data_IF_507428839022
#
_entry.id   IF_507428839022
#
_cell.length_a   1.000
_cell.length_b   1.000
_cell.length_c   1.000
_cell.angle_alpha   90.00
_cell.angle_beta   90.00
_cell.angle_gamma   90.00
#
_symmetry.space_group_name_H-M   'P 1'
#
loop_
_entity.id
_entity.type
_entity.pdbx_description
1 polymer ?
#
# COMPACT_ATOMS: atom_id res chain seq x y z
N UNK A 1 -40.43 23.72 49.92
CA UNK A 1 -40.64 23.12 48.65
C UNK A 1 -40.12 22.39 48.52
N UNK A 2 -40.49 20.73 48.16
CA UNK A 2 -39.58 19.49 48.34
C UNK A 2 -39.57 19.31 46.60
N UNK A 3 -38.81 19.39 45.72
CA UNK A 3 -38.81 18.92 44.39
C UNK A 3 -38.53 17.43 44.38
N UNK A 4 -39.91 17.27 43.89
CA UNK A 4 -40.50 15.96 43.53
C UNK A 4 -39.70 15.19 42.51
N UNK A 5 -39.69 13.74 43.54
CA UNK A 5 -39.07 12.65 42.92
C UNK A 5 -39.00 12.17 41.06
N UNK A 6 -40.07 12.67 40.64
CA UNK A 6 -40.39 12.46 39.24
C UNK A 6 -39.64 13.42 38.46
N UNK A 7 -39.01 14.63 38.72
CA UNK A 7 -38.43 15.81 37.80
C UNK A 7 -36.79 14.91 38.30
N UNK A 8 -36.35 14.13 39.31
CA UNK A 8 -34.81 14.03 39.32
C UNK A 8 -34.61 12.95 38.27
N UNK A 9 -35.61 11.84 37.92
CA UNK A 9 -35.51 10.54 37.26
C UNK A 9 -35.05 11.32 35.37
N UNK A 10 -36.20 11.92 35.34
CA UNK A 10 -36.04 12.83 33.85
C UNK A 10 -34.84 13.46 33.36
N UNK A 11 -33.95 14.23 34.28
CA UNK A 11 -32.52 14.29 34.00
C UNK A 11 -31.70 13.65 34.11
N UNK A 12 -32.12 12.23 34.75
CA UNK A 12 -30.52 11.45 34.93
C UNK A 12 -30.90 10.75 33.56
N UNK A 13 -32.09 10.56 32.90
CA UNK A 13 -31.82 9.62 31.80
C UNK A 13 -31.79 10.57 30.65
N UNK A 14 -31.67 11.79 30.52
CA UNK A 14 -30.91 12.75 29.26
C UNK A 14 -29.67 12.49 29.08
N UNK A 15 -28.96 12.44 30.47
CA UNK A 15 -27.29 12.55 30.68
C UNK A 15 -26.76 11.90 30.14
N UNK A 16 -27.61 10.14 30.12
CA UNK A 16 -27.09 8.52 29.73
C UNK A 16 -26.99 8.90 28.78
N UNK A 17 -28.40 9.04 27.66
CA UNK A 17 -27.75 8.95 26.32
C UNK A 17 -27.07 9.93 25.33
N UNK A 18 -26.27 11.17 26.29
CA UNK A 18 -25.76 11.90 25.52
C UNK A 18 -24.30 11.75 25.37
N UNK A 19 -24.03 10.21 26.17
CA UNK A 19 -22.56 10.17 26.25
C UNK A 19 -22.50 8.63 25.58
N UNK A 20 -23.19 8.19 24.63
CA UNK A 20 -23.20 6.97 23.59
C UNK A 20 -22.92 7.29 22.30
N UNK A 21 -22.65 8.70 21.87
CA UNK A 21 -22.94 9.74 20.75
C UNK A 21 -21.13 9.71 20.53
N UNK A 22 -20.48 9.74 21.57
CA UNK A 22 -19.13 10.16 21.24
C UNK A 22 -17.89 9.31 20.43
N UNK A 23 -18.18 7.94 20.14
CA UNK A 23 -17.10 7.39 20.09
C UNK A 23 -17.31 6.32 19.18
N UNK A 24 -17.68 6.78 17.55
CA UNK A 24 -18.36 6.41 16.77
C UNK A 24 -16.94 7.20 15.25
N UNK A 25 -15.87 6.75 15.99
CA UNK A 25 -14.56 6.88 15.22
C UNK A 25 -14.72 6.69 14.11
N UNK A 26 -15.03 7.47 13.19
CA UNK A 26 -15.21 7.23 11.24
C UNK A 26 -13.69 6.59 11.25
N UNK A 27 -13.58 5.43 11.16
CA UNK A 27 -12.61 3.97 10.43
C UNK A 27 -12.27 5.18 9.36
N UNK A 28 -10.96 5.38 9.11
CA UNK A 28 -11.03 6.09 8.01
C UNK A 28 -10.35 5.27 7.13
N UNK A 29 -11.52 4.69 5.95
CA UNK A 29 -11.58 3.79 5.24
C UNK A 29 -10.27 3.98 4.34
N UNK A 30 -9.68 2.98 4.32
CA UNK A 30 -8.25 2.95 3.90
C UNK A 30 -8.60 3.03 2.27
N UNK A 31 -8.29 3.38 1.15
CA UNK A 31 -7.99 3.33 -0.46
C UNK A 31 -7.87 1.81 -0.10
N UNK A 32 -8.17 0.86 -0.90
CA UNK A 32 -7.61 -0.41 -1.21
C UNK A 32 -7.56 -0.56 -2.81
N UNK A 33 -6.45 -1.01 -3.14
CA UNK A 33 -5.67 -1.14 -4.56
C UNK A 33 -5.44 -2.89 -4.71
N UNK A 34 -5.87 -3.40 -5.70
CA UNK A 34 -5.37 -4.74 -5.79
C UNK A 34 -4.64 -4.94 -7.10
N UNK A 35 -3.71 -5.12 -7.22
CA UNK A 35 -2.62 -5.63 -8.10
C UNK A 35 -2.30 -6.53 -8.30
N UNK A 36 -1.81 -7.29 -9.86
CA UNK A 36 -1.64 -8.61 -10.05
C UNK A 36 -0.12 -8.43 -10.94
N UNK A 37 0.93 -9.04 -10.67
CA UNK A 37 1.75 -9.53 -11.81
C UNK A 37 1.44 -11.08 -12.52
N UNK A 38 2.39 -11.33 -13.47
CA UNK A 38 2.12 -12.61 -14.23
C UNK A 38 3.66 -12.59 -14.84
N UNK A 39 3.27 -13.73 -15.57
CA UNK A 39 4.45 -14.45 -16.54
C UNK A 39 4.74 -13.41 -17.84
N UNK A 40 4.19 -12.63 -18.05
CA UNK A 40 4.06 -11.96 -18.95
C UNK A 40 5.28 -10.14 -18.60
N UNK A 41 5.48 -10.55 -16.94
CA UNK A 41 6.34 -9.47 -16.33
C UNK A 41 5.45 -8.67 -16.93
N UNK A 42 4.48 -8.15 -16.44
CA UNK A 42 3.84 -6.85 -16.40
C UNK A 42 2.51 -6.57 -14.91
N UNK A 43 2.37 -5.58 -14.57
CA UNK A 43 1.55 -5.29 -13.46
C UNK A 43 -0.14 -5.04 -14.72
N UNK A 44 -0.94 -5.77 -13.91
CA UNK A 44 -2.37 -5.40 -14.49
C UNK A 44 -2.72 -4.17 -14.35
N UNK A 45 -2.54 -3.48 -12.74
CA UNK A 45 -2.90 -2.17 -12.89
C UNK A 45 -1.80 -1.25 -12.98
N UNK A 46 -1.70 -0.47 -14.44
CA UNK A 46 -0.21 0.21 -14.57
C UNK A 46 -0.58 2.00 -13.99
N UNK A 47 -1.47 2.16 -13.47
CA UNK A 47 -1.82 3.53 -13.43
C UNK A 47 -3.28 3.96 -11.95
N UNK A 48 -3.21 4.01 -11.20
CA UNK A 48 -3.72 4.60 -9.98
C UNK A 48 -3.52 6.14 -9.28
N UNK A 49 -4.44 6.31 -8.79
CA UNK A 49 -4.62 7.07 -8.04
C UNK A 49 -5.31 7.44 -6.50
N UNK A 50 -4.61 7.78 -5.75
CA UNK A 50 -4.83 8.33 -4.39
C UNK A 50 -5.08 9.64 -3.61
N UNK A 51 -5.51 9.91 -2.73
CA UNK A 51 -5.92 11.15 -2.18
C UNK A 51 -4.57 11.15 -1.19
N UNK A 52 -4.09 12.30 -1.23
CA UNK A 52 -2.97 13.00 0.03
C UNK A 52 -3.55 12.49 1.55
N UNK A 53 -2.23 12.01 1.67
CA UNK A 53 -2.20 11.95 3.20
C UNK A 53 -3.10 10.70 3.58
N UNK A 54 -3.73 10.14 3.06
CA UNK A 54 -5.24 9.05 3.42
C UNK A 54 -3.93 7.53 3.41
N UNK A 55 -4.76 6.63 4.10
CA UNK A 55 -4.25 5.65 4.51
C UNK A 55 -4.43 4.55 3.01
N UNK A 56 -3.48 4.28 2.51
CA UNK A 56 -4.26 2.97 1.62
C UNK A 56 -2.79 1.85 1.86
N UNK A 57 -3.93 0.61 1.24
CA UNK A 57 -3.74 -1.18 0.91
C UNK A 57 -3.54 -1.44 -0.19
N UNK A 58 -2.52 -1.77 -0.62
CA UNK A 58 -2.22 -2.85 -2.04
C UNK A 58 -2.25 -4.01 -1.54
N UNK A 59 -3.08 -4.55 -2.23
CA UNK A 59 -3.48 -6.29 -2.30
C UNK A 59 -2.38 -6.41 -3.81
N UNK A 60 -1.14 -6.78 -3.39
CA UNK A 60 -0.41 -7.49 -4.49
C UNK A 60 -0.61 -9.21 -4.34
N UNK A 61 -0.54 -9.62 -5.75
CA UNK A 61 -0.70 -11.17 -6.09
C UNK A 61 0.24 -11.34 -7.13
N UNK A 62 1.15 -12.81 -6.82
CA UNK A 62 1.32 -13.53 -8.13
C UNK A 62 0.70 -13.87 -8.93
N UNK A 63 -0.04 -13.39 -10.29
CA UNK A 63 -1.24 -14.60 -10.97
C UNK A 63 -0.48 -15.52 -11.92
N UNK A 64 0.58 -15.28 -12.03
CA UNK A 64 1.87 -16.11 -12.92
C UNK A 64 1.20 -17.76 -12.41
N UNK A 65 2.23 -18.57 -13.01
CA UNK A 65 2.51 -20.23 -13.09
C UNK A 65 3.71 -20.96 -12.20
N UNK A 66 4.80 -19.63 -13.73
CA UNK A 66 6.28 -20.27 -13.29
C UNK A 66 6.90 -20.03 -12.16
N UNK A 67 7.84 -21.19 -11.73
CA UNK A 67 8.46 -20.99 -10.37
C UNK A 67 9.20 -19.98 -9.81
N UNK A 68 9.06 -19.51 -8.45
CA UNK A 68 9.47 -18.18 -8.05
C UNK A 68 10.80 -17.72 -7.96
N UNK A 69 11.68 -19.06 -8.22
CA UNK A 69 13.27 -18.24 -8.70
C UNK A 69 13.74 -17.88 -9.66
N UNK A 70 12.32 -18.19 -10.96
CA UNK A 70 12.38 -17.98 -11.79
C UNK A 70 11.77 -16.67 -12.39
N UNK A 71 10.63 -16.60 -11.97
CA UNK A 71 9.59 -15.65 -12.42
C UNK A 71 8.48 -15.06 -10.88
N UNK A 72 9.40 -14.75 -10.20
CA UNK A 72 8.97 -14.05 -8.49
C UNK A 72 9.14 -12.72 -8.89
N UNK A 73 7.91 -12.06 -8.46
CA UNK A 73 7.38 -10.91 -8.78
C UNK A 73 7.19 -9.89 -6.79
N UNK A 74 7.80 -9.07 -7.12
CA UNK A 74 7.09 -7.70 -6.10
C UNK A 74 6.97 -6.73 -6.35
N UNK A 75 6.41 -5.86 -5.94
CA UNK A 75 6.01 -4.82 -5.89
C UNK A 75 6.62 -3.22 -5.02
N UNK A 76 7.74 -2.98 -5.35
CA UNK A 76 8.20 -1.58 -5.10
C UNK A 76 7.66 -0.73 -5.07
N UNK A 77 7.08 0.49 -3.77
CA UNK A 77 6.83 1.94 -4.65
C UNK A 77 7.82 2.52 -4.04
N UNK A 78 7.91 3.64 -4.78
CA UNK A 78 9.37 4.44 -4.75
C UNK A 78 8.71 6.10 -4.32
N UNK A 79 9.65 6.71 -4.10
CA UNK A 79 9.62 8.45 -3.66
C UNK A 79 9.66 9.24 -4.95
N UNK A 80 9.01 10.16 -4.51
CA UNK A 80 9.19 11.09 -6.02
C UNK A 80 9.69 11.55 -6.73
N UNK A 81 9.96 11.33 -7.56
CA UNK A 81 11.28 11.84 -8.86
C UNK A 81 12.12 10.80 -9.21
N UNK A 82 11.56 9.37 -7.77
CA UNK A 82 13.16 8.15 -8.53
C UNK A 82 12.52 7.65 -9.84
N UNK A 83 13.30 7.08 -10.69
CA UNK A 83 12.87 6.59 -12.01
C UNK A 83 12.71 5.16 -11.32
N UNK A 84 11.45 4.69 -11.43
CA UNK A 84 11.25 2.78 -11.71
C UNK A 84 12.77 2.03 -12.37
N UNK A 85 12.79 2.42 -13.68
CA UNK A 85 14.11 2.42 -14.70
C UNK A 85 15.06 2.07 -13.79
N UNK A 86 15.56 3.40 -13.59
CA UNK A 86 16.75 3.48 -12.86
C UNK A 86 16.88 2.91 -11.59
N UNK A 87 15.81 3.31 -10.61
CA UNK A 87 15.83 2.24 -9.65
C UNK A 87 15.84 0.29 -9.68
N UNK A 88 15.17 -0.02 -11.10
CA UNK A 88 15.38 -1.38 -11.10
C UNK A 88 16.92 -1.67 -11.43
N UNK A 89 17.89 -0.40 -12.35
CA UNK A 89 19.06 -1.19 -12.36
C UNK A 89 19.90 -1.04 -11.33
N UNK A 90 19.45 0.44 -10.30
CA UNK A 90 20.36 0.46 -9.27
C UNK A 90 20.19 -0.75 -7.96
N UNK A 91 19.50 -1.57 -8.38
CA UNK A 91 19.04 -2.64 -7.67
C UNK A 91 19.75 -3.82 -7.99
N UNK A 92 19.92 -4.14 -9.12
CA UNK A 92 20.86 -5.22 -9.74
C UNK A 92 22.35 -4.61 -9.49
N UNK A 93 22.42 -3.32 -9.78
CA UNK A 93 23.66 -3.32 -9.46
C UNK A 93 23.76 -3.40 -8.14
N UNK A 94 23.27 -3.52 -6.94
CA UNK A 94 23.30 -3.76 -5.84
C UNK A 94 23.22 -5.05 -5.44
N UNK A 95 23.11 -6.51 -6.29
CA UNK A 95 23.53 -7.13 -6.14
C UNK A 95 21.37 -8.46 -5.91
N UNK A 96 20.56 -7.84 -6.53
CA UNK A 96 19.37 -8.08 -6.51
C UNK A 96 19.09 -9.19 -6.98
N UNK A 97 18.68 -10.07 -6.68
CA UNK A 97 18.89 -11.40 -6.70
C UNK A 97 16.90 -12.09 -6.71
N UNK A 98 16.90 -13.04 -6.91
CA UNK A 98 15.47 -14.07 -6.50
C UNK A 98 15.10 -14.51 -5.03
N UNK A 99 16.42 -14.65 -4.45
CA UNK A 99 16.19 -14.56 -2.76
C UNK A 99 16.47 -12.98 -1.99
N UNK A 100 17.22 -12.22 -2.71
CA UNK A 100 17.23 -10.77 -2.27
C UNK A 100 17.08 -9.69 -3.10
N UNK A 101 15.94 -9.00 -3.63
CA UNK A 101 15.22 -8.65 -4.70
C UNK A 101 15.17 -7.41 -4.47
N UNK A 102 15.27 -6.97 -3.35
CA UNK A 102 15.49 -5.17 -3.03
C UNK A 102 16.74 -5.46 -1.38
N UNK A 103 17.92 -5.37 -2.11
CA UNK A 103 18.89 -4.82 -1.06
C UNK A 103 18.86 -4.00 -0.31
N UNK A 104 19.35 -4.09 0.98
CA UNK A 104 18.82 -2.77 2.02
C UNK A 104 19.56 -1.53 1.47
N UNK A 105 20.72 -1.65 1.27
CA UNK A 105 21.60 -0.27 0.45
C UNK A 105 21.20 0.49 -0.39
N UNK A 106 19.58 0.33 -1.34
CA UNK A 106 18.60 1.07 -1.78
C UNK A 106 17.16 1.62 -1.25
N UNK A 107 17.11 0.93 0.03
CA UNK A 107 15.30 0.76 0.50
C UNK A 107 15.23 3.05 0.84
N UNK A 108 16.70 3.47 1.08
CA UNK A 108 16.50 4.37 1.64
C UNK A 108 15.28 5.34 0.25
N UNK A 109 15.23 4.85 -1.01
CA UNK A 109 13.95 5.53 -2.17
C UNK A 109 13.03 5.19 -2.16
N UNK A 110 12.55 3.91 -0.80
CA UNK A 110 11.50 3.07 -0.93
C UNK A 110 10.40 3.43 -0.20
N UNK A 111 9.22 3.64 -0.25
CA UNK A 111 7.65 3.79 0.57
C UNK A 111 7.10 2.89 1.02
N UNK A 112 7.29 2.07 0.20
CA UNK A 112 6.51 0.94 0.72
C UNK A 112 6.77 -0.43 -0.24
N UNK A 113 6.87 -2.07 0.12
CA UNK A 113 7.38 -2.74 -0.76
C UNK A 113 6.25 -4.04 -0.22
N UNK A 114 6.27 -5.10 -1.28
CA UNK A 114 6.46 -6.43 -1.54
C UNK A 114 7.44 -7.29 -0.45
N UNK A 115 7.12 -8.38 -0.32
CA UNK A 115 8.48 -9.47 -0.03
C UNK A 115 8.49 -9.97 -1.58
N UNK A 116 9.51 -10.87 -2.42
CA UNK A 116 9.32 -11.54 -3.59
C UNK A 116 8.09 -12.56 -3.67
N UNK A 117 7.09 -13.08 -4.17
CA UNK A 117 5.86 -13.50 -4.28
C UNK A 117 6.25 -14.66 -5.58
N UNK A 118 6.00 -15.98 -5.43
CA UNK A 118 5.61 -17.04 -6.25
C UNK A 118 4.06 -17.41 -7.05
N UNK A 119 4.20 -18.07 -7.40
CA UNK A 119 2.71 -18.56 -8.33
C UNK A 119 1.59 -18.39 -7.17
N UNK A 120 0.65 -18.22 -6.95
CA UNK A 120 -0.46 -17.96 -6.60
C UNK A 120 -0.38 -17.07 -4.74
N UNK A 121 0.92 -16.74 -4.48
CA UNK A 121 1.00 -15.69 -3.44
C UNK A 121 0.56 -14.31 -3.73
N UNK A 122 0.44 -14.32 -2.33
CA UNK A 122 -0.27 -12.60 -2.02
C UNK A 122 0.42 -12.13 -0.91
N UNK A 123 0.55 -10.67 -0.77
CA UNK A 123 0.76 -10.25 0.55
C UNK A 123 0.01 -8.76 0.25
N UNK A 124 0.09 -8.21 1.40
CA UNK A 124 -1.19 -7.14 1.66
C UNK A 124 0.38 -5.97 2.34
N UNK A 125 0.30 -4.84 1.64
CA UNK A 125 1.15 -3.65 2.20
C UNK A 125 0.00 -2.58 2.26
N UNK A 126 0.64 -1.29 3.93
CA UNK A 126 -0.43 -0.31 3.50
C UNK A 126 0.68 0.53 4.45
N UNK A 127 0.50 2.05 3.72
CA UNK A 127 1.03 3.05 3.96
C UNK A 127 0.32 4.27 3.84
N UNK A 128 0.84 5.36 4.63
CA UNK A 128 0.02 6.51 4.47
C UNK A 128 0.77 7.36 2.99
N UNK A 129 -0.66 8.00 1.86
CA UNK A 129 0.17 8.63 0.78
C UNK A 129 0.66 10.03 1.29
N UNK A 130 2.24 9.91 0.37
CA UNK A 130 2.32 11.43 0.53
C UNK A 130 1.71 12.65 0.44
N UNK A 131 1.95 13.36 1.39
CA UNK A 131 0.85 14.75 1.54
C UNK A 131 1.68 15.43 0.01
N UNK A 132 2.77 15.54 -0.36
CA UNK A 132 3.26 15.85 -2.06
C UNK A 132 2.21 15.37 -3.01
N UNK A 133 1.51 16.31 -3.59
CA UNK A 133 1.03 15.94 -5.28
C UNK A 133 2.06 15.70 -6.02
N UNK A 134 1.46 14.43 -7.11
CA UNK A 134 2.41 13.83 -8.18
C UNK A 134 2.18 12.57 -8.20
N UNK A 135 3.24 12.18 -9.21
CA UNK A 135 3.48 10.68 -9.38
C UNK A 135 4.41 9.93 -9.00
N UNK A 136 4.27 8.92 -8.27
CA UNK A 136 5.18 8.28 -7.68
C UNK A 136 5.39 6.64 -8.72
N UNK A 137 5.93 6.26 -9.07
CA UNK A 137 6.55 5.32 -9.44
C UNK A 137 6.58 4.14 -8.71
N UNK A 138 6.03 2.75 -9.29
CA UNK A 138 6.09 1.05 -8.98
C UNK A 138 6.91 0.19 -9.83
N UNK A 139 7.40 -0.13 -8.81
CA UNK A 139 8.84 -1.24 -9.83
C UNK A 139 8.76 -2.82 -9.30
N UNK A 140 8.35 -4.12 -10.35
CA UNK A 140 9.31 -5.08 -9.81
C UNK A 140 10.68 -5.14 -9.88
N UNK A 141 11.57 -5.51 -8.76
CA UNK A 141 13.22 -5.48 -8.50
C UNK A 141 13.56 -6.71 -8.76
N UNK A 142 12.78 -7.86 -9.00
CA UNK A 142 13.44 -9.44 -9.92
C UNK A 142 14.44 -9.00 -11.11
N UNK A 143 15.53 -9.96 -11.03
CA UNK A 143 16.15 -9.21 -12.05
C UNK A 143 15.88 -9.11 -13.41
N UNK A 144 15.97 -8.04 -14.13
CA UNK A 144 15.19 -7.82 -15.81
C UNK A 144 13.76 -7.42 -15.59
N UNK A 145 13.21 -7.48 -14.45
CA UNK A 145 11.68 -7.24 -14.60
C UNK A 145 11.24 -5.63 -14.83
N UNK A 146 12.05 -5.05 -14.41
CA UNK A 146 12.12 -3.57 -13.82
C UNK A 146 11.50 -3.12 -15.62
N UNK A 147 12.38 -3.18 -16.49
CA UNK A 147 12.67 -2.70 -17.64
C UNK A 147 10.34 -2.70 -18.38
N UNK A 148 9.87 -3.81 -18.08
CA UNK A 148 8.50 -3.79 -18.29
C UNK A 148 7.30 -3.55 -17.18
N UNK A 149 7.99 -4.56 -16.10
CA UNK A 149 6.84 -4.62 -14.70
C UNK A 149 6.93 -3.26 -13.76
N UNK A 150 6.29 -2.17 -14.51
CA UNK A 150 6.24 -1.22 -13.71
C UNK A 150 4.89 -0.25 -13.62
N UNK A 151 4.60 0.86 -13.23
CA UNK A 151 3.54 1.39 -13.16
C UNK A 151 3.56 3.08 -12.36
N UNK A 152 2.54 3.53 -11.98
CA UNK A 152 2.62 5.22 -11.42
C UNK A 152 1.53 5.15 -10.38
N UNK A 153 1.63 5.06 -9.16
CA UNK A 153 0.55 5.99 -8.30
C UNK A 153 0.70 7.52 -8.44
N UNK A 154 -0.63 7.95 -8.72
CA UNK A 154 -0.68 9.48 -8.71
C UNK A 154 -1.57 10.16 -7.50
N UNK A 155 -0.79 10.81 -6.34
CA UNK A 155 -1.77 11.53 -5.36
C UNK A 155 -2.08 12.73 -5.41
N UNK A 156 -3.24 12.73 -4.87
CA UNK A 156 -3.92 13.91 -5.64
C UNK A 156 -4.54 14.67 -4.37
#
# INVERSE_FOLDING_TARGET
>A
MIASMKDIVLVFTILFHAAIIANAEKKADAQEITISGNDTMQFDVKNFEVTAGKKVKIVFKNSGKLPKIAMGHNLVLLKKGVSAIAFGQKALGAGANAVNPLPDSIKEDVIASTKLLGPGEEEVISFTAPKEKGAYEYVCTFPGHFAMMRGTMTVK
#
